data_IF_265642568299
#
_entry.id   IF_265642568299
#
_cell.length_a   1.000
_cell.length_b   1.000
_cell.length_c   1.000
_cell.angle_alpha   90.00
_cell.angle_beta   90.00
_cell.angle_gamma   90.00
#
_symmetry.space_group_name_H-M   'P 1'
#
loop_
_entity.id
_entity.type
_entity.pdbx_description
1 polymer ?
#
# COMPACT_ATOMS: atom_id res chain seq x y z
N UNK A 1 -7.15 -12.01 -14.57
CA UNK A 1 -6.33 -10.16 -13.59
C UNK A 1 -5.77 -10.44 -12.11
N UNK A 2 -4.45 -9.81 -12.33
CA UNK A 2 -3.80 -9.46 -11.20
C UNK A 2 -4.16 -7.92 -9.96
N UNK A 3 -5.04 -8.89 -8.76
CA UNK A 3 -5.51 -7.59 -8.45
C UNK A 3 -4.28 -6.77 -8.02
N UNK A 4 -4.57 -5.73 -7.95
CA UNK A 4 -3.97 -4.69 -7.22
C UNK A 4 -3.33 -4.30 -5.90
N UNK A 5 -2.40 -4.71 -5.22
CA UNK A 5 -2.88 -4.82 -3.63
C UNK A 5 -1.77 -3.91 -3.51
N UNK A 6 -1.83 -3.49 -1.91
CA UNK A 6 -1.20 -1.82 -1.57
C UNK A 6 0.30 -1.96 -1.51
N UNK A 7 0.62 -3.67 -1.40
CA UNK A 7 2.05 -4.08 -1.75
C UNK A 7 2.52 -3.56 -3.25
N UNK A 8 2.06 -3.78 -3.89
CA UNK A 8 1.75 -3.82 -5.49
C UNK A 8 2.21 -2.46 -5.97
N UNK A 9 0.93 -1.38 -4.79
CA UNK A 9 1.32 0.56 -5.44
C UNK A 9 2.52 0.78 -4.68
N UNK A 10 3.47 0.19 -3.44
CA UNK A 10 4.06 0.37 -3.04
C UNK A 10 5.50 0.92 -4.07
N UNK A 11 5.57 -1.11 -3.89
CA UNK A 11 6.60 -1.46 -5.16
C UNK A 11 6.41 -0.40 -6.78
N UNK A 12 5.44 -0.30 -7.54
CA UNK A 12 5.90 0.88 -8.23
C UNK A 12 5.94 1.86 -8.17
N UNK A 13 6.17 2.29 -7.08
CA UNK A 13 6.92 3.80 -6.28
C UNK A 13 8.23 3.43 -5.95
N UNK A 14 8.77 2.19 -5.87
CA UNK A 14 9.70 2.11 -5.48
C UNK A 14 10.66 0.99 -6.37
N UNK A 15 10.24 0.47 -6.89
CA UNK A 15 10.78 0.06 -8.04
C UNK A 15 10.21 -1.00 -9.08
N UNK A 16 10.01 -0.65 -10.15
CA UNK A 16 9.28 -0.82 -11.30
C UNK A 16 9.39 -2.67 -11.63
N UNK A 17 10.62 -2.71 -11.45
CA UNK A 17 11.08 -4.54 -11.83
C UNK A 17 10.70 -5.26 -10.49
N UNK A 18 10.62 -4.29 -9.00
CA UNK A 18 10.25 -5.09 -8.54
C UNK A 18 8.50 -5.50 -8.32
N UNK A 19 8.18 -4.37 -8.71
CA UNK A 19 6.82 -4.38 -8.80
C UNK A 19 6.00 -5.41 -9.98
N UNK A 20 6.81 -5.92 -11.08
CA UNK A 20 6.64 -6.49 -11.60
C UNK A 20 6.84 -7.97 -11.73
N UNK A 21 8.34 -8.48 -11.09
CA UNK A 21 8.99 -9.55 -10.22
C UNK A 21 7.34 -10.34 -9.28
N UNK A 22 7.13 -9.18 -8.22
CA UNK A 22 6.38 -9.75 -7.69
C UNK A 22 4.75 -10.16 -8.09
N UNK A 23 4.49 -9.32 -8.83
CA UNK A 23 3.37 -9.55 -9.21
C UNK A 23 3.23 -10.78 -10.27
N UNK A 24 4.16 -11.37 -11.23
CA UNK A 24 4.45 -12.36 -11.54
C UNK A 24 4.65 -13.67 -11.40
N UNK A 25 5.46 -13.20 -9.80
CA UNK A 25 5.87 -15.04 -9.35
C UNK A 25 4.82 -15.37 -7.70
N UNK A 26 3.92 -14.27 -7.81
CA UNK A 26 3.41 -15.04 -6.37
C UNK A 26 1.76 -15.11 -6.96
N UNK A 27 1.26 -16.31 -6.91
CA UNK A 27 -0.36 -16.76 -6.62
C UNK A 27 -0.65 -16.39 -5.36
N UNK A 28 -1.41 -15.45 -5.34
CA UNK A 28 -1.93 -14.78 -3.96
C UNK A 28 -3.30 -14.78 -3.73
N UNK A 29 -3.82 -16.34 -3.94
CA UNK A 29 -5.31 -16.84 -3.93
C UNK A 29 -5.52 -16.24 -2.25
N UNK A 30 -4.83 -16.32 -1.41
CA UNK A 30 -5.18 -16.18 -0.18
C UNK A 30 -5.30 -15.11 0.54
N UNK A 31 -4.45 -14.14 -0.45
CA UNK A 31 -4.12 -12.35 -0.11
C UNK A 31 -4.90 -11.53 -0.70
N UNK A 32 -6.20 -11.90 -0.78
CA UNK A 32 -6.92 -10.97 -1.62
C UNK A 32 -7.07 -9.87 -0.93
N UNK A 33 -6.80 -8.30 -0.90
CA UNK A 33 -7.38 -7.23 -0.66
C UNK A 33 -8.82 -6.82 -0.23
N UNK A 34 -9.42 -7.80 -1.39
CA UNK A 34 -10.79 -7.38 -0.81
C UNK A 34 -11.15 -8.46 0.53
N UNK A 35 -10.78 -9.61 0.15
CA UNK A 35 -10.81 -10.20 1.70
C UNK A 35 -10.44 -9.49 3.21
N UNK A 36 -8.78 -8.71 3.13
CA UNK A 36 -8.88 -8.53 4.08
C UNK A 36 -9.85 -7.13 4.32
N UNK A 37 -9.81 -6.27 3.66
CA UNK A 37 -10.71 -5.02 3.67
C UNK A 37 -12.23 -5.62 4.23
N UNK A 38 -12.84 -6.96 3.46
CA UNK A 38 -14.05 -7.30 4.47
C UNK A 38 -13.66 -8.18 5.76
N UNK A 39 -12.83 -8.33 6.37
CA UNK A 39 -12.14 -8.59 7.87
C UNK A 39 -12.14 -7.28 8.39
N UNK A 40 -11.71 -6.37 7.86
CA UNK A 40 -11.90 -4.87 8.35
C UNK A 40 -13.04 -4.35 8.21
N UNK A 41 -14.16 -4.67 7.51
CA UNK A 41 -15.18 -3.71 7.90
C UNK A 41 -16.55 -4.69 8.47
N UNK A 42 -15.53 -6.06 9.06
CA UNK A 42 -16.84 -6.76 9.86
C UNK A 42 -16.05 -6.54 11.52
N UNK A 43 -14.89 -6.24 11.89
CA UNK A 43 -14.29 -5.51 12.87
C UNK A 43 -14.94 -4.22 13.14
N UNK A 44 -14.55 -3.45 12.16
CA UNK A 44 -15.33 -2.32 12.55
C UNK A 44 -17.15 -2.07 12.61
N UNK A 45 -17.84 -3.30 12.14
CA UNK A 45 -19.13 -3.59 12.67
C UNK A 45 -19.35 -3.61 14.12
N UNK A 46 -18.24 -4.88 14.78
CA UNK A 46 -18.20 -5.50 15.79
C UNK A 46 -17.95 -4.66 17.33
N UNK A 47 -16.79 -4.15 16.52
CA UNK A 47 -16.08 -2.66 17.53
C UNK A 47 -16.87 -1.46 17.50
N UNK A 48 -17.52 -1.32 18.58
CA UNK A 48 -18.03 0.15 19.04
C UNK A 48 -16.90 0.75 19.20
N UNK A 49 -16.04 1.27 18.47
CA UNK A 49 -15.01 2.46 19.29
C UNK A 49 -13.72 1.84 19.66
N UNK A 50 -13.45 0.58 19.63
CA UNK A 50 -12.62 0.17 19.97
C UNK A 50 -11.44 0.23 19.22
N UNK A 51 -9.80 0.21 19.49
CA UNK A 51 -8.79 0.67 18.82
C UNK A 51 -8.62 -1.06 18.32
N UNK A 52 -8.56 -1.12 16.90
CA UNK A 52 -7.99 -2.58 16.37
C UNK A 52 -6.99 -2.45 15.18
N UNK A 53 -5.87 -3.76 16.11
CA UNK A 53 -4.77 -3.65 15.22
C UNK A 53 -4.67 -4.22 14.13
N UNK A 54 -4.79 -3.94 12.75
CA UNK A 54 -4.65 -4.95 11.82
C UNK A 54 -3.35 -4.98 10.97
N UNK A 55 -3.19 -6.13 10.76
CA UNK A 55 -2.04 -6.85 10.25
C UNK A 55 -2.43 -7.03 8.82
N UNK A 56 -1.96 -6.30 7.74
CA UNK A 56 -2.16 -6.46 6.17
C UNK A 56 -0.45 -6.42 5.51
N UNK A 57 -0.15 -7.43 5.17
CA UNK A 57 1.08 -7.87 4.80
C UNK A 57 2.08 -6.85 4.52
N UNK A 58 3.00 -6.77 5.28
CA UNK A 58 4.25 -5.89 6.14
C UNK A 58 3.42 -4.11 5.70
N UNK A 59 2.20 -4.26 6.23
CA UNK A 59 1.17 -2.70 6.38
C UNK A 59 0.71 -3.13 7.19
N UNK A 60 1.26 -2.43 8.56
CA UNK A 60 0.41 -2.78 9.73
C UNK A 60 -0.73 -1.13 9.59
N UNK A 61 -1.71 -1.38 9.20
CA UNK A 61 -2.88 -0.88 9.61
C UNK A 61 -2.60 -0.51 10.70
N UNK A 62 -2.65 -0.27 11.59
CA UNK A 62 -2.69 0.52 13.31
C UNK A 62 -3.82 0.55 14.02
N UNK A 63 -4.22 1.32 13.07
CA UNK A 63 -5.56 1.87 13.80
C UNK A 63 -6.46 2.46 12.95
N UNK A 64 -7.94 1.53 12.70
CA UNK A 64 -9.21 2.48 11.87
C UNK A 64 -9.69 3.00 13.34
N UNK A 65 -10.23 4.49 13.04
CA UNK A 65 -11.23 5.33 14.26
C UNK A 65 -12.15 5.08 13.24
N UNK A 66 -13.53 6.09 14.28
CA UNK A 66 -14.62 6.39 13.25
C UNK A 66 -14.28 7.10 11.84
N UNK A 67 -13.70 8.30 12.38
CA UNK A 67 -13.20 9.11 11.09
C UNK A 67 -12.20 8.69 10.15
N UNK A 68 -10.70 7.84 10.85
CA UNK A 68 -9.66 7.70 10.17
C UNK A 68 -8.94 6.40 9.89
N UNK A 69 -8.82 5.84 8.41
CA UNK A 69 -7.33 4.96 8.40
C UNK A 69 -6.00 5.36 9.07
N UNK A 70 -5.67 4.93 9.93
CA UNK A 70 -4.48 5.27 10.27
C UNK A 70 -2.99 4.52 9.83
N UNK A 71 -2.31 4.50 9.10
CA UNK A 71 -1.13 4.18 9.12
C UNK A 71 0.31 4.36 9.55
N UNK A 72 1.21 3.44 10.29
CA UNK A 72 2.25 3.59 10.67
C UNK A 72 3.57 3.42 10.09
N UNK A 73 4.13 4.52 10.12
CA UNK A 73 5.70 3.80 9.17
C UNK A 73 6.76 4.29 10.03
N UNK A 74 8.17 3.69 9.87
CA UNK A 74 9.19 4.35 10.08
C UNK A 74 9.83 5.32 8.91
N UNK A 75 10.39 6.08 9.24
CA UNK A 75 10.91 7.76 8.83
C UNK A 75 11.71 7.43 7.57
N UNK A 76 11.94 6.32 6.99
CA UNK A 76 12.76 5.88 6.42
C UNK A 76 12.40 5.62 4.79
N UNK A 77 10.53 5.36 5.23
CA UNK A 77 9.89 4.94 4.15
C UNK A 77 9.34 6.44 2.99
N UNK A 78 9.09 5.94 1.88
CA UNK A 78 8.71 6.96 0.56
C UNK A 78 7.70 7.40 0.89
N UNK A 79 7.13 8.73 1.29
CA UNK A 79 5.85 9.33 1.84
C UNK A 79 4.93 8.84 0.79
N UNK A 80 5.85 9.20 -0.98
CA UNK A 80 4.72 9.07 -1.85
C UNK A 80 3.89 7.85 -1.95
N UNK A 81 5.02 6.60 -2.00
CA UNK A 81 4.53 5.65 -1.72
C UNK A 81 3.26 4.92 -0.76
N UNK A 82 3.50 5.60 0.22
CA UNK A 82 2.35 5.52 1.69
C UNK A 82 1.34 6.23 1.55
N UNK A 83 1.38 7.36 0.29
CA UNK A 83 0.26 8.08 0.47
C UNK A 83 -0.39 7.05 -0.55
N UNK A 84 -0.21 6.91 -1.39
CA UNK A 84 -0.57 5.98 -2.73
C UNK A 84 -1.32 4.73 -2.10
N UNK A 85 -0.76 4.08 -1.39
CA UNK A 85 -1.26 2.80 -0.54
C UNK A 85 -2.11 3.13 0.24
N UNK A 86 -2.27 4.22 0.63
CA UNK A 86 -3.63 4.47 1.92
C UNK A 86 -4.79 5.33 0.86
N UNK A 87 -4.36 5.86 -0.26
CA UNK A 87 -5.38 6.18 -1.26
C UNK A 87 -5.97 5.13 -1.54
N UNK A 88 -5.59 4.01 -2.17
CA UNK A 88 -6.06 3.07 -2.60
C UNK A 88 -7.10 1.81 -1.52
N UNK A 89 -6.13 1.79 0.01
CA UNK A 89 -7.19 1.37 0.45
C UNK A 89 -8.61 2.46 1.24
N UNK A 90 -8.18 3.58 0.82
CA UNK A 90 -9.33 4.67 1.11
C UNK A 90 -10.76 4.12 0.23
N UNK A 91 -10.03 4.09 -1.41
CA UNK A 91 -10.82 4.07 -3.06
C UNK A 91 -11.52 3.28 -2.53
N UNK A 92 -10.66 1.76 -1.93
CA UNK A 92 -11.38 0.54 -1.78
C UNK A 92 -12.92 0.09 -0.47
N UNK A 93 -12.47 0.85 0.54
CA UNK A 93 -13.50 1.41 1.17
C UNK A 93 -14.50 1.82 0.77
N UNK A 94 -14.58 3.25 0.15
CA UNK A 94 -15.65 3.85 -0.55
C UNK A 94 -16.15 2.67 -1.39
N UNK A 95 -15.33 2.41 -2.25
CA UNK A 95 -16.63 1.02 -3.05
C UNK A 95 -17.42 0.10 -2.17
N UNK A 96 -17.01 0.06 -0.84
CA UNK A 96 -18.10 -0.54 0.13
C UNK A 96 -19.11 0.05 0.57
N UNK A 97 -19.18 1.54 0.45
CA UNK A 97 -19.86 2.64 1.20
C UNK A 97 -19.08 2.59 2.53
N UNK A 98 -18.16 2.71 3.20
CA UNK A 98 -17.12 3.29 3.95
C UNK A 98 -16.80 4.31 4.01
N UNK A 99 -17.07 5.61 4.39
CA UNK A 99 -16.05 7.17 4.16
C UNK A 99 -14.78 6.93 4.92
N UNK A 100 -13.68 7.27 5.02
CA UNK A 100 -12.70 7.09 5.84
C UNK A 100 -11.46 8.88 5.26
N UNK A 101 -10.95 8.89 5.94
CA UNK A 101 -9.64 9.96 6.05
C UNK A 101 -8.72 9.43 6.06
N UNK A 102 -7.57 9.09 5.48
CA UNK A 102 -6.48 8.85 6.03
C UNK A 102 -5.53 9.43 6.74
N UNK A 103 -4.95 8.72 7.64
CA UNK A 103 -3.45 9.45 8.89
C UNK A 103 -2.18 8.57 8.39
N UNK A 104 -1.42 9.60 8.43
CA UNK A 104 0.28 8.29 7.65
C UNK A 104 0.54 9.56 9.03
N UNK A 105 1.57 8.20 9.99
CA UNK A 105 2.07 8.68 10.42
C UNK A 105 4.06 8.13 10.99
N UNK A 106 4.76 9.00 10.63
CA UNK A 106 6.12 8.38 10.50
C UNK A 106 6.94 8.73 11.83
N UNK A 107 7.10 7.29 12.60
CA UNK A 107 7.93 7.68 13.85
C UNK A 107 9.67 7.27 13.34
N UNK A 108 9.95 8.36 14.26
CA UNK A 108 11.57 8.76 13.85
C UNK A 108 12.19 7.78 14.90
N UNK A 109 12.70 6.90 15.75
CA UNK A 109 12.78 6.05 16.29
C UNK A 109 14.23 6.93 17.29
N UNK A 110 14.98 7.32 16.56
CA UNK A 110 16.77 7.76 17.25
C UNK A 110 15.98 9.53 17.44
N UNK A 111 15.34 10.46 17.34
CA UNK A 111 14.79 11.27 17.47
C UNK A 111 13.18 11.25 18.70
N UNK A 112 12.78 9.96 18.62
CA UNK A 112 11.10 10.18 19.23
C UNK A 112 10.42 11.54 18.76
N UNK A 113 10.57 11.11 17.56
CA UNK A 113 9.57 12.13 16.80
C UNK A 113 8.83 11.85 16.24
N UNK A 114 7.64 12.11 16.03
CA UNK A 114 6.56 11.73 14.97
C UNK A 114 5.71 12.69 14.00
N UNK A 115 6.25 12.40 12.88
CA UNK A 115 5.29 13.90 11.57
C UNK A 115 3.79 12.41 11.34
N UNK A 116 3.26 13.70 11.04
CA UNK A 116 1.55 13.19 10.61
C UNK A 116 1.68 13.81 9.48
N UNK A 117 0.79 13.27 8.68
CA UNK A 117 0.19 13.57 7.25
C UNK A 117 -0.89 12.87 6.70
N UNK A 118 -2.03 14.15 6.58
CA UNK A 118 -3.33 13.71 6.06
C UNK A 118 -3.33 13.44 5.25
N UNK A 119 -4.41 12.53 4.31
CA UNK A 119 -4.68 12.14 2.65
C UNK A 119 -6.30 12.10 3.11
N UNK A 120 -6.63 12.57 1.98
CA UNK A 120 -8.14 12.34 1.34
C UNK A 120 -8.67 12.36 0.28
N UNK A 121 -8.92 11.34 -0.06
CA UNK A 121 -9.50 10.42 -1.49
C UNK A 121 -10.91 11.62 -1.70
N UNK A 122 -10.79 12.63 -2.36
CA UNK A 122 -11.24 13.98 -3.06
C UNK A 122 -11.07 13.54 -4.67
N UNK A 123 -11.79 13.69 -5.21
CA UNK A 123 -12.05 13.86 -6.99
C UNK A 123 -10.56 13.73 -7.72
N UNK A 124 -9.69 14.70 -7.56
CA UNK A 124 -8.30 14.96 -7.73
C UNK A 124 -7.29 13.49 -7.44
N UNK A 125 -7.45 13.37 -6.20
CA UNK A 125 -6.45 11.80 -5.71
C UNK A 125 -7.20 11.05 -6.08
N UNK A 126 -8.89 10.68 -6.43
CA UNK A 126 -9.36 9.70 -7.14
C UNK A 126 -8.79 9.34 -8.28
N UNK A 127 -9.07 10.45 -9.00
CA UNK A 127 -8.39 10.62 -10.64
C UNK A 127 -7.30 9.90 -10.80
N UNK A 128 -6.23 10.76 -9.95
CA UNK A 128 -4.71 10.55 -9.97
C UNK A 128 -4.77 8.74 -9.69
N UNK A 129 -5.21 8.15 -8.94
CA UNK A 129 -5.49 6.92 -8.02
C UNK A 129 -5.63 5.77 -9.60
N UNK A 130 -6.57 6.34 -10.21
CA UNK A 130 -7.39 5.31 -11.12
C UNK A 130 -5.97 5.27 -12.23
N UNK A 131 -5.68 6.47 -12.50
CA UNK A 131 -4.28 6.47 -13.44
C UNK A 131 -3.27 6.21 -13.21
N UNK A 132 -2.98 5.85 -11.77
CA UNK A 132 -1.40 5.23 -11.43
C UNK A 132 -1.88 3.43 -11.24
N UNK A 133 -3.12 2.97 -11.28
CA UNK A 133 -3.94 2.08 -11.39
C UNK A 133 -3.76 1.55 -12.51
N UNK A 134 -4.19 2.39 -13.18
CA UNK A 134 -4.03 1.77 -15.11
C UNK A 134 -2.48 1.49 -15.23
N UNK A 135 -1.43 2.59 -14.61
CA UNK A 135 -0.21 2.09 -14.97
C UNK A 135 -0.02 1.07 -14.50
N UNK A 136 0.17 0.77 -13.13
CA UNK A 136 0.30 -0.63 -12.63
C UNK A 136 0.12 -1.96 -13.12
N UNK A 137 -1.26 -1.87 -14.19
CA UNK A 137 -1.83 -3.01 -14.68
C UNK A 137 -0.78 -3.10 -16.38
N UNK A 138 -0.25 -1.65 -17.03
CA UNK A 138 0.34 -2.01 -17.87
C UNK A 138 1.77 -2.42 -17.74
N UNK A 139 2.33 -1.71 -16.50
CA UNK A 139 3.45 -2.50 -16.30
C UNK A 139 3.16 -3.94 -15.89
N UNK A 140 2.19 -4.84 -15.24
CA UNK A 140 2.74 -6.39 -14.88
C UNK A 140 1.97 -6.98 -15.86
N UNK A 141 1.65 -6.26 -16.76
CA UNK A 141 1.27 -7.41 -18.24
C UNK A 141 2.46 -7.21 -19.33
N UNK A 142 3.34 -6.69 -19.03
CA UNK A 142 4.32 -6.39 -19.93
C UNK A 142 5.24 -7.93 -19.82
N UNK A 143 5.56 -8.40 -21.01
CA UNK A 143 6.10 -10.30 -21.15
C UNK A 143 7.12 -10.06 -20.72
N UNK A 144 8.38 -9.34 -20.65
CA UNK A 144 8.84 -9.19 -19.50
C UNK A 144 9.35 -8.08 -18.20
N UNK A 145 10.03 -8.28 -17.17
CA UNK A 145 10.05 -7.21 -16.38
C UNK A 145 10.96 -5.96 -17.24
N UNK A 146 10.83 -4.72 -16.26
CA UNK A 146 11.85 -3.80 -16.78
C UNK A 146 12.94 -4.05 -16.40
N UNK A 147 13.88 -3.38 -17.38
CA UNK A 147 15.44 -3.09 -17.24
C UNK A 147 15.94 -2.53 -15.29
N UNK A 148 16.56 -3.52 -14.58
CA UNK A 148 16.93 -3.17 -13.92
C UNK A 148 17.92 -1.88 -13.73
N UNK A 149 17.82 -1.22 -13.32
CA UNK A 149 18.75 0.09 -12.69
C UNK A 149 19.28 -0.06 -11.22
N UNK A 150 20.80 -0.44 -10.68
CA UNK A 150 21.06 -0.75 -9.68
C UNK A 150 20.97 0.60 -9.13
N UNK A 151 20.67 0.64 -8.30
CA UNK A 151 20.33 1.30 -6.59
C UNK A 151 20.91 1.13 -5.24
N UNK A 152 21.19 1.98 -4.86
CA UNK A 152 21.91 1.75 -3.45
C UNK A 152 20.88 0.95 -2.27
N UNK A 153 19.52 1.11 -2.65
CA UNK A 153 18.22 0.13 -2.20
C UNK A 153 18.26 -1.31 -2.12
N UNK A 154 18.92 -1.43 -3.62
CA UNK A 154 18.99 -2.66 -4.68
C UNK A 154 19.79 -3.65 -3.53
N UNK A 155 20.93 -3.26 -3.00
CA UNK A 155 22.17 -4.42 -1.92
C UNK A 155 21.15 -5.01 -0.67
N UNK A 156 19.76 -4.70 -0.39
CA UNK A 156 19.34 -4.92 1.09
C UNK A 156 17.87 -5.52 0.07
N UNK A 157 17.59 -5.42 -1.03
CA UNK A 157 16.58 -6.01 -1.83
C UNK A 157 16.34 -7.27 -2.13
N UNK A 158 15.17 -8.35 -1.94
CA UNK A 158 14.94 -9.63 -1.65
C UNK A 158 15.19 -9.92 -3.15
N UNK A 159 15.02 -9.15 -3.61
CA UNK A 159 15.19 -9.28 -5.55
C UNK A 159 16.67 -9.34 -6.15
N UNK A 160 17.52 -9.13 -5.17
CA UNK A 160 18.82 -8.46 -5.80
C UNK A 160 19.36 -9.83 -6.19
N UNK A 161 19.59 -10.97 -5.94
CA UNK A 161 19.68 -11.97 -7.12
C UNK A 161 19.20 -12.34 -8.81
N UNK A 162 17.94 -11.97 -8.61
CA UNK A 162 17.18 -11.44 -9.56
C UNK A 162 17.81 -10.94 -11.09
N UNK A 163 18.28 -9.20 -10.27
CA UNK A 163 18.45 -8.65 -10.98
C UNK A 163 19.67 -8.54 -11.77
N UNK A 164 20.49 -8.98 -10.66
CA UNK A 164 21.80 -8.46 -10.71
C UNK A 164 23.18 -9.67 -10.68
N UNK A 165 22.30 -11.45 -10.94
CA UNK A 165 23.66 -12.38 -10.51
C UNK A 165 23.09 -12.94 -12.18
#
# INVERSE_FOLDING_TARGET
MTQITGTLINYYFHCKTQCWLHANRINLEDNSEDVRIGKILHELADQKGKKTEISIDNVKIDKITKDYLVEVKKSDSDPEAVKWQVLLYLYKLKQKGVLKKGKIEFIEKKKQSKKVHYVELDEVNEKELLEVLAKITELIDLPKPPEAKFENHCKKCAYYEYCFI
#
